data_IF_037302314397
#
_entry.id   IF_037302314397
#
_cell.length_a   1.000
_cell.length_b   1.000
_cell.length_c   1.000
_cell.angle_alpha   90.00
_cell.angle_beta   90.00
_cell.angle_gamma   90.00
#
_symmetry.space_group_name_H-M   'P 1'
#
loop_
_entity.id
_entity.type
_entity.pdbx_description
1 polymer ?
#
# COMPACT_ATOMS: atom_id res chain seq x y z
N UNK A 1 9.76 5.20 30.58
CA UNK A 1 11.50 6.23 30.22
C UNK A 1 12.22 4.96 29.56
N UNK A 2 12.54 3.81 29.98
CA UNK A 2 13.53 2.63 29.53
C UNK A 2 12.64 2.13 28.45
N UNK A 3 11.62 2.22 27.79
CA UNK A 3 11.09 1.30 26.70
C UNK A 3 11.68 2.33 24.87
N UNK A 4 12.28 3.24 25.04
CA UNK A 4 12.21 4.06 24.18
C UNK A 4 13.69 4.16 23.62
N UNK A 5 14.54 3.64 24.61
CA UNK A 5 15.97 3.37 24.24
C UNK A 5 15.77 1.71 23.45
N UNK A 6 15.19 1.02 24.18
CA UNK A 6 15.13 -0.47 23.52
C UNK A 6 14.45 -0.38 22.36
N UNK A 7 13.54 0.63 21.68
CA UNK A 7 13.09 0.94 20.27
C UNK A 7 14.05 0.67 19.48
N UNK A 8 15.08 2.13 19.59
CA UNK A 8 16.11 2.84 19.11
C UNK A 8 16.91 1.90 18.43
N UNK A 9 17.66 1.10 19.84
CA UNK A 9 18.41 -0.41 19.46
C UNK A 9 17.73 -1.25 18.51
N UNK A 10 16.37 -1.77 18.60
CA UNK A 10 16.08 -2.59 18.25
C UNK A 10 15.94 -2.01 16.74
N UNK A 11 15.47 -0.81 16.27
CA UNK A 11 14.59 -0.56 15.01
C UNK A 11 16.30 -0.23 14.21
N UNK A 12 17.84 0.20 15.12
CA UNK A 12 18.92 0.32 14.49
C UNK A 12 19.48 -1.22 14.54
N UNK A 13 19.48 -2.22 15.00
CA UNK A 13 20.03 -3.84 14.87
C UNK A 13 19.50 -4.30 13.88
N UNK A 14 18.79 -3.65 12.67
CA UNK A 14 18.99 -4.23 11.31
C UNK A 14 18.15 -4.95 10.72
N UNK A 15 16.96 -5.61 11.60
CA UNK A 15 15.86 -6.43 10.38
C UNK A 15 14.71 -5.41 10.23
N UNK A 16 14.57 -4.33 11.17
CA UNK A 16 13.29 -3.53 11.55
C UNK A 16 13.79 -2.04 10.84
N UNK A 17 14.89 -1.83 10.80
CA UNK A 17 15.61 -0.90 9.81
C UNK A 17 14.95 -1.05 8.32
N UNK A 18 15.34 -2.80 8.19
CA UNK A 18 15.28 -3.02 6.50
C UNK A 18 13.84 -2.99 6.39
N UNK A 19 12.71 -3.86 6.75
CA UNK A 19 11.62 -3.64 6.97
C UNK A 19 11.16 -2.00 7.30
N UNK A 20 11.08 -1.69 7.94
CA UNK A 20 10.67 0.02 7.98
C UNK A 20 11.05 0.47 6.82
N UNK A 21 12.16 0.35 6.41
CA UNK A 21 12.61 1.47 5.10
C UNK A 21 11.73 1.13 3.81
N UNK A 22 11.83 -0.57 3.85
CA UNK A 22 11.13 -0.88 2.85
C UNK A 22 9.64 -0.55 2.97
N UNK A 23 8.98 -0.49 4.51
CA UNK A 23 7.99 0.28 4.86
C UNK A 23 7.67 1.36 4.79
N UNK A 24 8.63 2.28 4.59
CA UNK A 24 8.78 3.74 4.82
C UNK A 24 9.18 4.36 3.17
N UNK A 25 9.69 3.60 2.41
CA UNK A 25 10.74 4.25 1.08
C UNK A 25 9.92 3.54 -0.25
N UNK A 26 9.30 2.74 -0.31
CA UNK A 26 9.30 1.83 -1.35
C UNK A 26 7.64 3.11 -1.89
N UNK A 27 8.16 3.93 -2.87
CA UNK A 27 7.51 5.02 -3.50
C UNK A 27 6.28 4.17 -4.21
N UNK A 28 5.29 3.91 -3.95
CA UNK A 28 4.08 3.05 -4.97
C UNK A 28 3.82 3.96 -6.18
N UNK A 29 3.62 5.08 -5.96
CA UNK A 29 3.46 6.03 -7.16
C UNK A 29 4.27 5.58 -8.47
N UNK A 30 5.49 5.85 -8.41
CA UNK A 30 6.32 5.13 -9.57
C UNK A 30 5.88 3.89 -9.96
N UNK A 31 5.82 3.23 -8.96
CA UNK A 31 5.72 1.37 -9.32
C UNK A 31 4.40 1.25 -9.65
N UNK A 32 3.37 2.10 -9.51
CA UNK A 32 1.94 1.66 -10.35
C UNK A 32 2.01 1.67 -11.42
N UNK A 33 3.00 2.56 -12.03
CA UNK A 33 2.57 2.90 -13.70
C UNK A 33 3.00 1.42 -14.60
N UNK A 34 4.69 1.10 -13.23
CA UNK A 34 5.66 -0.13 -13.78
C UNK A 34 4.45 -1.37 -13.60
N UNK A 35 3.99 -1.38 -12.74
CA UNK A 35 3.17 -2.84 -12.10
C UNK A 35 1.72 -2.86 -13.53
N UNK A 36 1.22 -2.16 -13.90
CA UNK A 36 -0.03 -1.74 -14.77
C UNK A 36 0.56 -2.20 -15.92
N UNK A 37 1.95 -1.77 -16.34
CA UNK A 37 2.64 -1.91 -17.68
C UNK A 37 2.89 -3.53 -17.85
N UNK A 38 3.61 -3.98 -16.71
CA UNK A 38 4.10 -5.44 -16.55
C UNK A 38 2.64 -6.20 -17.00
N UNK A 39 1.60 -5.82 -15.49
CA UNK A 39 -0.06 -6.40 -16.55
C UNK A 39 -0.49 -6.11 -17.44
N UNK A 40 -0.33 -5.57 -18.82
CA UNK A 40 -0.53 -5.26 -19.59
C UNK A 40 0.19 -5.94 -20.48
N UNK A 41 1.45 -5.84 -20.57
CA UNK A 41 2.55 -6.98 -20.98
C UNK A 41 2.17 -8.10 -20.85
N UNK A 42 1.32 -8.67 -19.57
CA UNK A 42 0.67 -10.12 -19.93
C UNK A 42 -0.57 -10.50 -20.66
N UNK A 43 -1.47 -9.56 -20.26
CA UNK A 43 -2.66 -9.55 -20.89
C UNK A 43 -2.87 -9.21 -22.19
N UNK A 44 -2.05 -8.05 -22.61
CA UNK A 44 -2.64 -8.09 -24.35
C UNK A 44 -1.86 -9.26 -25.67
N UNK A 45 -0.63 -10.21 -25.24
CA UNK A 45 -0.74 -11.41 -25.98
C UNK A 45 -1.64 -12.34 -25.64
N UNK A 46 -2.52 -12.87 -24.32
CA UNK A 46 -3.01 -13.60 -23.76
C UNK A 46 -4.59 -13.27 -25.26
N UNK A 47 -4.98 -12.07 -25.38
CA UNK A 47 -6.14 -11.67 -25.94
C UNK A 47 -5.32 -11.68 -27.69
N UNK A 48 -4.16 -12.12 -28.05
CA UNK A 48 -3.66 -12.19 -29.18
C UNK A 48 -3.97 -10.42 -30.10
N UNK A 49 -3.07 -9.45 -29.76
CA UNK A 49 -3.90 -7.87 -29.56
C UNK A 49 -2.07 -7.34 -30.00
N UNK A 50 -1.97 -6.55 -30.87
CA UNK A 50 -0.89 -6.33 -30.94
C UNK A 50 -0.84 -4.61 -30.48
N UNK A 51 0.23 -3.85 -30.15
CA UNK A 51 0.34 -2.49 -29.58
C UNK A 51 0.24 -1.71 -30.45
N UNK A 52 0.15 -1.51 -31.85
CA UNK A 52 -0.15 -1.26 -33.03
C UNK A 52 -1.86 -0.80 -33.51
N UNK A 53 -2.58 -1.95 -32.38
CA UNK A 53 -4.17 -1.97 -32.69
C UNK A 53 -4.23 -0.93 -31.89
N UNK A 54 -3.52 0.10 -30.75
CA UNK A 54 -4.21 0.93 -29.62
C UNK A 54 -5.11 0.82 -29.40
N UNK A 55 -5.76 -0.09 -29.32
CA UNK A 55 -6.35 -0.80 -28.15
C UNK A 55 -6.41 0.05 -26.65
N UNK A 56 -7.43 0.20 -26.38
CA UNK A 56 -7.40 1.10 -24.59
C UNK A 56 -7.19 -0.13 -23.45
N UNK A 57 -6.67 0.11 -22.64
CA UNK A 57 -6.50 -0.77 -21.76
C UNK A 57 -7.46 -1.71 -20.78
N UNK A 58 -8.23 -0.36 -20.83
CA UNK A 58 -9.64 -0.57 -20.08
C UNK A 58 -10.35 -1.56 -20.84
N UNK A 59 -10.16 -1.56 -22.05
CA UNK A 59 -10.43 -2.75 -23.27
C UNK A 59 -10.56 -4.25 -23.15
N UNK A 60 -8.99 -4.41 -23.35
CA UNK A 60 -8.34 -5.67 -22.90
C UNK A 60 -8.54 -5.94 -21.42
N UNK A 61 -8.97 -5.23 -20.50
CA UNK A 61 -9.07 -5.97 -18.69
C UNK A 61 -10.50 -6.24 -19.10
N UNK A 62 -11.23 -5.43 -19.72
CA UNK A 62 -12.92 -6.36 -20.10
C UNK A 62 -12.85 -7.49 -21.07
N UNK A 63 -12.04 -7.70 -22.14
CA UNK A 63 -11.94 -9.01 -22.64
C UNK A 63 -11.14 -10.11 -21.50
N UNK A 64 -10.16 -9.80 -21.06
CA UNK A 64 -9.69 -10.82 -20.01
C UNK A 64 -10.55 -11.04 -18.67
N UNK A 65 -11.65 -10.61 -18.38
CA UNK A 65 -12.96 -10.49 -17.37
C UNK A 65 -11.60 -10.11 -15.93
N UNK A 66 -10.95 -9.10 -16.11
CA UNK A 66 -10.27 -8.22 -14.79
C UNK A 66 -11.15 -7.12 -14.14
N UNK A 67 -11.74 -7.76 -13.13
CA UNK A 67 -12.28 -6.42 -12.55
C UNK A 67 -11.56 -5.68 -11.85
N UNK A 68 -10.19 -6.26 -11.45
CA UNK A 68 -9.80 -5.47 -10.79
C UNK A 68 -8.53 -4.76 -11.32
N UNK A 69 -7.53 -4.32 -10.78
CA UNK A 69 -6.21 -4.10 -11.70
C UNK A 69 -5.40 -4.93 -10.26
N UNK A 70 -3.58 -5.25 -11.00
CA UNK A 70 -2.77 -5.63 -9.97
C UNK A 70 -2.87 -4.69 -9.24
N UNK A 71 -2.31 -3.30 -9.17
CA UNK A 71 -2.79 -1.99 -8.21
C UNK A 71 -3.30 -2.09 -7.44
N UNK A 72 -5.16 -2.22 -7.93
CA UNK A 72 -5.64 -2.35 -6.95
C UNK A 72 -5.85 -3.41 -5.78
N UNK A 73 -5.16 -4.49 -6.13
CA UNK A 73 -5.21 -5.87 -5.11
C UNK A 73 -4.07 -5.15 -4.28
N UNK A 74 -2.91 -4.92 -4.17
CA UNK A 74 -1.92 -4.70 -3.50
C UNK A 74 -2.32 -3.52 -2.21
N UNK A 75 -2.96 -2.50 -3.23
CA UNK A 75 -3.55 -1.36 -2.46
C UNK A 75 -5.00 -2.16 -1.62
N UNK A 76 -5.92 -3.30 -1.79
CA UNK A 76 -6.14 -3.27 -1.08
C UNK A 76 -5.58 -4.39 0.15
N UNK A 77 -4.82 -4.97 -0.13
CA UNK A 77 -3.82 -6.01 1.19
C UNK A 77 -2.89 -5.18 1.89
N UNK A 78 -2.53 -3.99 1.87
CA UNK A 78 -2.13 -3.03 1.95
C UNK A 78 -3.15 -2.39 3.30
N UNK A 79 -4.39 -2.52 2.91
CA UNK A 79 -5.58 -1.67 3.79
C UNK A 79 -6.15 -3.15 4.78
N UNK A 80 -6.09 -3.91 4.58
CA UNK A 80 -6.34 -4.94 5.22
C UNK A 80 -5.30 -5.67 6.57
N UNK A 81 -3.64 -5.31 5.72
CA UNK A 81 -2.89 -5.64 6.93
C UNK A 81 -2.83 -4.41 7.78
N UNK A 82 -2.82 -2.91 7.54
CA UNK A 82 -2.82 -1.77 8.22
C UNK A 82 -4.25 -2.31 9.37
N UNK A 83 -5.32 -2.28 8.94
CA UNK A 83 -6.56 -2.78 9.98
C UNK A 83 -6.31 -3.38 10.72
N UNK A 84 -5.65 -4.62 10.53
CA UNK A 84 -5.30 -6.01 11.01
C UNK A 84 -3.97 -5.84 12.22
N UNK A 85 -2.54 -4.43 11.98
CA UNK A 85 -1.84 -3.69 12.88
C UNK A 85 -2.54 -2.79 13.96
N UNK A 86 -3.63 -2.52 12.98
CA UNK A 86 -4.19 -1.37 14.34
C UNK A 86 -4.69 -2.00 15.35
N UNK A 87 -5.29 -3.02 15.20
CA UNK A 87 -6.03 -3.90 16.12
C UNK A 87 -5.64 -4.63 16.94
N UNK A 88 -3.95 -4.98 16.45
CA UNK A 88 -3.16 -5.51 17.61
C UNK A 88 -3.10 -4.96 19.05
N UNK A 89 -2.79 -5.69 19.73
CA UNK A 89 -2.68 -4.88 21.15
C UNK A 89 -1.07 -4.67 21.40
N UNK A 90 -1.27 -3.00 21.92
CA UNK A 90 0.04 -2.40 22.11
C UNK A 90 0.97 -2.22 22.54
N UNK A 91 1.50 -3.18 23.05
CA UNK A 91 2.50 -4.85 23.07
C UNK A 91 3.14 -5.10 22.30
N UNK A 92 2.56 -5.16 21.15
CA UNK A 92 2.83 -6.07 19.95
C UNK A 92 3.73 -5.02 19.02
N UNK A 93 5.12 -5.60 18.57
CA UNK A 93 5.86 -5.02 17.96
C UNK A 93 5.93 -4.34 16.39
N UNK A 94 4.88 -5.25 15.70
CA UNK A 94 4.10 -4.43 14.30
C UNK A 94 3.22 -3.37 14.35
N UNK A 95 2.72 -2.90 15.75
CA UNK A 95 1.55 -1.84 16.06
C UNK A 95 3.14 -0.60 16.73
N UNK A 96 3.61 -1.22 17.63
CA UNK A 96 4.85 -0.33 18.01
C UNK A 96 5.84 0.31 16.68
N UNK A 97 6.14 -0.54 15.60
CA UNK A 97 6.86 -0.23 14.38
C UNK A 97 6.13 0.61 13.77
N UNK A 98 4.68 0.32 13.51
CA UNK A 98 4.05 1.59 12.58
C UNK A 98 3.65 2.62 13.31
N UNK A 99 4.13 2.75 14.37
CA UNK A 99 2.94 4.01 15.38
C UNK A 99 4.76 5.00 15.80
N UNK A 100 5.60 4.15 15.56
CA UNK A 100 7.06 4.82 15.80
C UNK A 100 7.57 5.92 14.73
N UNK A 101 7.53 7.11 15.22
CA UNK A 101 8.16 7.83 13.83
C UNK A 101 9.49 8.27 14.74
N UNK A 102 10.68 7.95 13.94
CA UNK A 102 12.06 8.04 14.56
C UNK A 102 12.37 9.61 14.52
N UNK A 103 13.27 10.18 15.46
CA UNK A 103 13.63 11.31 15.45
C UNK A 103 14.32 11.39 14.31
N UNK A 104 14.30 12.01 13.14
CA UNK A 104 15.21 12.18 12.29
C UNK A 104 15.38 13.66 11.32
N UNK A 105 16.69 14.21 11.00
CA UNK A 105 16.75 15.26 10.13
C UNK A 105 16.46 15.51 8.54
N UNK A 106 15.02 16.04 8.82
CA UNK A 106 14.48 16.03 7.40
C UNK A 106 15.70 16.85 6.17
N UNK A 107 15.58 15.82 5.12
CA UNK A 107 16.88 16.51 3.95
C UNK A 107 15.67 17.84 3.61
N UNK A 108 16.72 18.81 2.92
CA UNK A 108 16.00 19.48 2.14
C UNK A 108 15.05 18.91 0.90
N UNK A 109 14.09 19.44 0.83
CA UNK A 109 13.07 18.85 -0.76
C UNK A 109 11.61 18.43 0.00
N UNK A 110 11.14 18.13 -1.38
CA UNK A 110 10.04 17.37 -1.12
C UNK A 110 10.11 16.05 -0.25
N UNK A 111 9.55 15.79 0.97
CA UNK A 111 9.69 14.11 1.15
C UNK A 111 8.93 13.35 0.70
N UNK A 112 10.12 12.20 0.44
CA UNK A 112 9.62 10.63 0.13
C UNK A 112 8.45 10.54 0.19
N UNK A 113 7.66 9.23 -0.59
CA UNK A 113 6.62 9.29 -0.60
C UNK A 113 6.73 7.47 0.54
N UNK A 114 5.86 8.18 1.39
CA UNK A 114 5.98 6.93 2.24
C UNK A 114 4.90 6.02 2.10
N UNK A 115 5.08 4.52 2.94
CA UNK A 115 4.37 3.71 2.51
C UNK A 115 2.51 4.24 3.45
N UNK A 116 2.66 4.76 4.79
CA UNK A 116 1.60 5.29 5.44
C UNK A 116 1.10 6.12 4.73
N UNK A 117 2.02 7.41 3.67
CA UNK A 117 1.19 8.15 2.97
C UNK A 117 0.59 7.56 2.00
N UNK A 118 1.29 6.43 1.31
CA UNK A 118 0.28 5.69 0.14
C UNK A 118 -0.81 5.02 0.44
N UNK A 119 -0.88 4.64 1.94
CA UNK A 119 -2.39 4.23 2.98
C UNK A 119 -3.05 5.18 2.66
N UNK A 120 -2.46 6.64 3.61
CA UNK A 120 -3.51 7.53 3.46
C UNK A 120 -4.33 7.94 2.59
N UNK A 121 -3.12 8.28 1.21
CA UNK A 121 -3.97 8.41 0.07
C UNK A 121 -5.16 7.51 -0.63
N UNK A 122 -4.98 5.81 -0.30
CA UNK A 122 -5.35 4.31 -0.95
C UNK A 122 -7.01 5.19 -0.02
N UNK A 123 -7.22 5.42 1.26
CA UNK A 123 -8.13 5.48 2.21
C UNK A 123 -8.69 6.62 1.73
N UNK A 124 -8.15 7.59 1.02
CA UNK A 124 -8.80 9.33 1.00
C UNK A 124 -9.64 8.88 -0.57
N UNK A 125 -8.36 8.32 -1.65
CA UNK A 125 -9.25 7.50 -3.27
C UNK A 125 -10.81 6.57 -2.55
N UNK A 126 -10.74 5.89 -1.68
CA UNK A 126 -11.78 5.20 -1.15
C UNK A 126 -12.65 5.82 -0.30
N UNK A 127 -12.81 6.97 0.05
CA UNK A 127 -13.35 7.70 0.80
C UNK A 127 -13.68 6.73 3.08
N UNK A 128 -12.54 6.24 3.38
CA UNK A 128 -12.57 5.76 3.82
C UNK A 128 -12.25 6.26 5.16
N UNK A 129 -12.53 6.66 6.51
CA UNK A 129 -12.33 6.94 7.79
C UNK A 129 -11.21 6.38 8.37
N UNK A 130 -10.25 7.10 9.10
CA UNK A 130 -9.01 6.38 9.76
C UNK A 130 -9.88 5.13 10.95
N UNK A 131 -10.41 6.10 11.82
CA UNK A 131 -11.14 4.73 12.87
C UNK A 131 -12.46 4.05 12.32
N UNK A 132 -12.37 4.27 11.24
CA UNK A 132 -13.33 2.48 10.37
C UNK A 132 -12.52 1.44 10.85
N UNK A 133 -10.83 0.87 10.79
CA UNK A 133 -10.77 -0.23 11.16
C UNK A 133 -10.81 -0.73 12.45
N UNK A 134 -11.81 -0.30 13.40
CA UNK A 134 -12.26 -0.69 14.30
C UNK A 134 -12.87 -1.72 14.26
N UNK A 135 -13.88 -1.67 13.82
CA UNK A 135 -14.97 -2.56 12.81
C UNK A 135 -14.68 -3.65 12.09
N UNK A 136 -13.69 -4.77 12.31
CA UNK A 136 -13.15 -5.54 10.91
C UNK A 136 -14.38 -5.63 10.17
N UNK A 137 -15.25 -5.64 10.11
CA UNK A 137 -16.26 -6.30 8.67
C UNK A 137 -16.52 -5.12 8.31
N UNK A 138 -17.17 -3.83 9.01
CA UNK A 138 -17.11 -2.48 8.02
C UNK A 138 -15.70 -2.01 7.35
N UNK A 139 -14.38 -2.63 7.86
CA UNK A 139 -13.23 -2.26 7.40
C UNK A 139 -13.23 -3.32 6.51
N UNK A 140 -13.36 -4.96 6.30
CA UNK A 140 -13.21 -5.85 4.91
C UNK A 140 -14.07 -5.29 3.82
N UNK A 141 -15.04 -4.99 4.60
CA UNK A 141 -16.08 -4.49 3.26
C UNK A 141 -15.70 -3.04 2.45
N UNK A 142 -15.36 -1.98 2.60
CA UNK A 142 -14.75 -1.11 2.15
C UNK A 142 -13.45 -1.14 2.35
N UNK A 143 -12.85 -1.92 2.09
CA UNK A 143 -11.05 -2.04 1.78
C UNK A 143 -11.53 -2.65 0.12
N UNK A 144 -12.50 -3.80 0.49
CA UNK A 144 -12.38 -4.48 -0.96
C UNK A 144 -13.43 -3.74 -2.33
N UNK A 145 -14.22 -2.91 -1.67
CA UNK A 145 -14.90 -1.90 -2.67
C UNK A 145 -14.51 -0.65 -3.15
N UNK A 146 -13.47 -0.84 -4.18
CA UNK A 146 -13.42 0.07 -5.44
C UNK A 146 -14.62 0.16 -6.30
N UNK A 147 -15.42 0.98 -6.26
CA UNK A 147 -16.71 1.43 -7.31
C UNK A 147 -15.74 2.24 -7.77
N UNK A 148 -15.96 1.92 -9.81
CA UNK A 148 -15.19 2.97 -10.38
C UNK A 148 -16.95 3.40 -10.90
N UNK A 149 -16.82 4.63 -10.72
CA UNK A 149 -17.88 5.09 -11.64
C UNK A 149 -17.92 4.63 -13.09
#
# INVERSE_FOLDING_TARGET
>A
MADNDNLEKAYDSVPLKSMFNILTKVGLKKDKRKINAVEMDYLRPSCRISRQEHIQNEQIRRRTRRVHTTVERVETRQLVWYGHVKRMSDDRWPKRALEYIPPSRRRRGRPAQTWMSGIVDTMRDRAIQENEWENRKVWRAKCEMRQKP
#
